data_IF_909437820491
#
_entry.id   IF_909437820491
#
_cell.length_a   1.000
_cell.length_b   1.000
_cell.length_c   1.000
_cell.angle_alpha   90.00
_cell.angle_beta   90.00
_cell.angle_gamma   90.00
#
_symmetry.space_group_name_H-M   'P 1'
#
loop_
_entity.id
_entity.type
_entity.pdbx_description
1 polymer ?
#
# COMPACT_ATOMS: atom_id res chain seq x y z
N UNK A 1 13.29 15.64 24.28
CA UNK A 1 12.72 15.69 23.22
C UNK A 1 12.69 14.50 22.53
N UNK A 2 13.22 13.32 22.57
CA UNK A 2 12.53 11.95 22.37
C UNK A 2 11.70 11.31 22.65
N UNK A 3 11.16 11.07 23.88
CA UNK A 3 9.94 10.78 24.49
C UNK A 3 8.84 11.15 24.15
N UNK A 4 8.68 12.72 23.91
CA UNK A 4 7.76 13.75 23.63
C UNK A 4 7.04 13.33 22.39
N UNK A 5 8.00 12.87 21.23
CA UNK A 5 7.36 12.25 20.01
C UNK A 5 6.57 11.04 20.09
N UNK A 6 7.34 10.14 21.16
CA UNK A 6 6.19 8.78 21.00
C UNK A 6 5.01 9.27 21.95
N UNK A 7 4.66 9.95 23.25
CA UNK A 7 3.88 10.45 24.06
C UNK A 7 2.91 11.15 22.98
N UNK A 8 3.33 12.22 22.31
CA UNK A 8 2.48 12.52 21.31
C UNK A 8 1.51 12.08 20.41
N UNK A 9 2.50 11.07 19.35
CA UNK A 9 2.35 10.10 18.78
C UNK A 9 0.98 9.20 19.52
N UNK A 10 0.72 8.58 20.74
CA UNK A 10 -0.05 7.98 21.92
C UNK A 10 -0.70 9.28 21.95
N UNK A 11 -0.75 10.04 22.53
CA UNK A 11 -1.82 11.12 22.74
C UNK A 11 -2.69 11.09 21.67
N UNK A 12 -2.16 11.45 20.45
CA UNK A 12 -3.34 11.43 19.54
C UNK A 12 -4.12 10.58 18.85
N UNK A 13 -3.24 9.16 19.00
CA UNK A 13 -3.67 7.93 18.39
C UNK A 13 -5.46 7.86 19.51
N UNK A 14 -5.08 8.46 20.87
CA UNK A 14 -5.98 8.48 22.04
C UNK A 14 -7.09 9.48 21.29
N UNK A 15 -6.79 10.52 21.06
CA UNK A 15 -7.69 11.68 20.75
C UNK A 15 -8.27 11.17 19.45
N UNK A 16 -7.82 10.51 18.52
CA UNK A 16 -8.64 10.04 17.22
C UNK A 16 -9.87 9.24 17.21
N UNK A 17 -9.36 8.16 17.88
CA UNK A 17 -10.19 7.53 18.91
C UNK A 17 -11.48 8.09 19.75
N UNK A 18 -11.13 9.03 20.78
CA UNK A 18 -12.10 9.25 21.19
C UNK A 18 -13.21 10.70 20.56
N UNK A 19 -12.76 11.24 19.63
CA UNK A 19 -12.94 12.60 19.64
C UNK A 19 -13.86 12.34 18.18
N UNK A 20 -13.14 11.62 17.35
CA UNK A 20 -13.77 10.95 15.64
C UNK A 20 -13.16 9.78 15.64
N UNK A 21 -13.78 8.77 15.66
CA UNK A 21 -13.12 7.62 14.86
C UNK A 21 -13.66 7.13 13.63
N UNK A 22 -12.49 7.86 12.89
CA UNK A 22 -12.51 7.82 11.31
C UNK A 22 -11.05 7.72 10.99
N UNK A 23 -10.98 7.09 9.93
CA UNK A 23 -9.52 6.62 9.44
C UNK A 23 -8.96 7.64 8.79
N UNK A 24 -9.78 9.04 8.47
CA UNK A 24 -8.90 10.03 7.86
C UNK A 24 -8.28 10.86 8.93
N UNK A 25 -8.59 10.78 10.13
CA UNK A 25 -8.21 11.43 10.98
C UNK A 25 -6.59 10.83 11.64
N UNK A 26 -6.53 9.33 11.05
CA UNK A 26 -4.85 8.67 10.90
C UNK A 26 -4.14 9.35 10.10
N UNK A 27 -4.92 10.13 9.10
CA UNK A 27 -3.90 10.13 8.03
C UNK A 27 -2.96 11.36 8.23
N UNK A 28 -3.25 12.57 9.04
CA UNK A 28 -2.03 13.40 9.07
C UNK A 28 -0.99 12.61 10.15
N UNK A 29 -1.41 12.11 11.14
CA UNK A 29 -0.18 11.25 11.88
C UNK A 29 0.75 10.73 10.86
N UNK A 30 0.03 10.02 9.95
CA UNK A 30 0.79 8.66 9.58
C UNK A 30 1.83 9.34 8.47
N UNK A 31 1.36 10.12 7.84
CA UNK A 31 1.98 10.98 6.86
C UNK A 31 3.22 12.28 7.88
N UNK A 32 3.06 12.40 8.82
CA UNK A 32 4.08 13.09 9.67
C UNK A 32 5.06 12.52 9.94
N UNK A 33 4.57 11.18 10.48
CA UNK A 33 5.92 10.40 10.32
C UNK A 33 5.99 9.45 9.66
N UNK A 34 6.00 9.35 8.31
CA UNK A 34 6.78 8.92 6.98
C UNK A 34 7.59 10.11 6.76
N UNK A 35 7.18 11.48 6.83
CA UNK A 35 7.79 12.85 5.64
C UNK A 35 9.11 12.97 7.08
N UNK A 36 8.52 12.88 8.11
CA UNK A 36 10.11 12.64 8.98
C UNK A 36 11.30 12.35 8.19
N UNK A 37 10.96 11.21 7.92
CA UNK A 37 12.37 10.28 7.53
C UNK A 37 13.17 10.84 6.29
N UNK A 38 14.54 11.02 6.31
CA UNK A 38 15.67 11.04 5.52
C UNK A 38 15.22 10.39 4.02
N UNK A 39 14.96 9.40 3.93
CA UNK A 39 14.36 8.27 2.32
C UNK A 39 13.57 8.97 2.28
N UNK A 40 12.86 10.00 3.22
CA UNK A 40 11.72 10.93 1.86
C UNK A 40 11.86 12.28 1.07
N UNK A 41 13.19 12.92 1.57
CA UNK A 41 13.61 13.78 0.91
C UNK A 41 14.11 14.19 -0.19
N UNK A 42 13.81 13.32 -1.53
CA UNK A 42 13.55 13.60 -3.00
C UNK A 42 12.43 12.86 -3.57
N UNK A 43 11.37 12.52 -2.60
CA UNK A 43 10.37 11.83 -2.66
C UNK A 43 8.85 12.90 -2.39
N UNK A 44 8.04 12.41 -3.04
CA UNK A 44 6.70 13.26 -2.56
C UNK A 44 5.79 12.19 -1.86
N UNK A 45 4.54 12.36 -0.84
CA UNK A 45 3.83 11.76 -0.19
C UNK A 45 2.66 12.03 -1.16
N UNK A 46 1.88 11.87 -1.50
CA UNK A 46 0.01 12.03 -2.31
C UNK A 46 -0.43 11.85 -1.58
N UNK A 47 -1.97 12.20 -1.17
CA UNK A 47 -2.96 11.85 -0.64
C UNK A 47 -3.53 11.26 -1.88
N UNK A 48 -4.18 10.34 -2.03
CA UNK A 48 -4.62 9.68 -3.02
C UNK A 48 -6.12 9.04 -2.93
N UNK A 49 -6.83 9.15 -1.33
CA UNK A 49 -7.57 8.58 -0.88
C UNK A 49 -9.08 8.75 -1.67
N UNK A 50 -9.01 9.84 -1.93
CA UNK A 50 -10.14 10.47 -2.56
C UNK A 50 -10.68 10.89 -4.14
N UNK A 51 -9.56 10.09 -4.65
CA UNK A 51 -9.45 10.12 -5.98
C UNK A 51 -10.39 9.49 -6.87
N UNK A 52 -10.76 9.72 -8.18
CA UNK A 52 -11.76 9.06 -8.89
C UNK A 52 -10.95 8.37 -10.22
N UNK A 53 -11.72 7.09 -10.68
CA UNK A 53 -11.07 6.29 -11.78
C UNK A 53 -11.67 7.02 -12.84
N UNK A 54 -11.04 8.17 -13.16
CA UNK A 54 -10.59 9.11 -14.43
C UNK A 54 -9.07 8.70 -14.69
N UNK A 55 -9.01 8.66 -16.10
CA UNK A 55 -7.57 8.65 -16.44
C UNK A 55 -6.36 9.04 -15.87
N UNK A 56 -6.54 10.55 -15.48
CA UNK A 56 -5.35 10.38 -14.39
C UNK A 56 -5.35 9.40 -12.73
N UNK A 57 -6.22 8.75 -12.72
CA UNK A 57 -6.58 8.31 -11.15
C UNK A 57 -6.17 6.77 -11.83
N UNK A 58 -6.36 6.45 -13.17
CA UNK A 58 -6.29 4.88 -13.03
C UNK A 58 -4.66 4.49 -12.52
N UNK A 59 -3.92 5.11 -13.01
CA UNK A 59 -2.55 4.29 -12.42
C UNK A 59 -1.90 4.67 -10.97
N UNK A 60 -2.94 5.66 -10.20
CA UNK A 60 -2.83 5.35 -8.97
C UNK A 60 -3.87 4.13 -8.18
N UNK A 61 -4.98 4.18 -9.23
CA UNK A 61 -5.95 2.73 -8.60
C UNK A 61 -5.36 1.66 -8.49
N UNK A 62 -4.22 1.40 -9.76
CA UNK A 62 -3.48 -0.30 -9.40
C UNK A 62 -4.18 -0.99 -10.09
N UNK A 63 -3.92 -2.22 -8.93
CA UNK A 63 -5.05 -3.67 -9.37
C UNK A 63 -6.54 -3.16 -9.01
N UNK A 64 -6.85 -2.93 -7.67
CA UNK A 64 -7.42 -3.41 -6.75
C UNK A 64 -8.26 -1.85 -6.57
N UNK A 65 -7.63 -0.98 -5.61
CA UNK A 65 -8.42 0.06 -5.24
C UNK A 65 -7.23 1.23 -5.04
N UNK A 66 -7.46 2.73 -4.94
CA UNK A 66 -7.09 3.72 -4.63
C UNK A 66 -6.62 2.91 -3.06
N UNK A 67 -4.93 3.40 -2.67
CA UNK A 67 -4.78 3.58 -1.62
C UNK A 67 -4.58 4.76 -0.69
N UNK A 68 -4.44 4.68 0.50
CA UNK A 68 -4.61 6.47 1.06
C UNK A 68 -3.91 7.31 0.39
N UNK A 69 -2.00 6.93 0.28
CA UNK A 69 -1.21 7.33 0.12
C UNK A 69 -0.43 6.39 -1.27
N UNK A 70 0.73 7.59 -1.81
CA UNK A 70 1.72 7.22 -2.99
C UNK A 70 2.30 7.71 -2.57
N UNK A 71 3.79 7.24 -2.91
CA UNK A 71 5.20 7.77 -3.06
C UNK A 71 5.50 7.45 -3.99
N UNK A 72 5.97 9.05 -4.47
CA UNK A 72 6.31 9.24 -5.82
C UNK A 72 7.89 10.05 -5.85
N UNK A 73 8.43 10.06 -7.11
CA UNK A 73 9.66 10.64 -7.36
C UNK A 73 9.20 11.79 -7.93
N UNK A 74 10.31 12.80 -7.65
CA UNK A 74 9.98 14.04 -7.71
C UNK A 74 9.71 14.49 -9.26
N UNK A 75 10.27 13.17 -10.32
CA UNK A 75 9.93 13.51 -11.62
C UNK A 75 9.12 12.96 -12.27
N UNK A 76 7.86 12.18 -11.04
CA UNK A 76 6.68 11.73 -11.53
C UNK A 76 5.45 12.77 -12.30
N UNK A 77 5.25 12.27 -13.30
CA UNK A 77 4.15 13.77 -14.19
C UNK A 77 3.42 12.65 -14.47
N UNK A 78 1.95 13.01 -14.46
CA UNK A 78 0.88 12.84 -15.26
C UNK A 78 -0.06 13.54 -15.59
N UNK A 79 0.55 14.56 -16.52
CA UNK A 79 -0.24 15.59 -17.26
C UNK A 79 -1.02 15.28 -17.78
N UNK A 80 -0.41 13.98 -18.66
CA UNK A 80 -0.63 13.25 -20.35
C UNK A 80 -1.98 12.69 -20.01
N UNK A 81 -2.10 12.18 -19.16
CA UNK A 81 -3.68 11.45 -18.44
C UNK A 81 -4.68 12.31 -18.52
N UNK A 82 -5.27 13.08 -19.97
CA UNK A 82 -6.25 14.17 -19.53
C UNK A 82 -7.34 13.21 -19.04
N UNK A 83 -8.74 14.14 -18.83
CA UNK A 83 -10.24 13.67 -19.19
C UNK A 83 -10.54 13.78 -20.70
N UNK A 84 -11.16 11.95 -20.69
CA UNK A 84 -11.31 11.84 -22.14
C UNK A 84 -10.23 10.96 -22.98
N UNK A 85 -9.07 11.31 -21.87
CA UNK A 85 -7.90 10.30 -22.71
C UNK A 85 -7.53 8.80 -22.96
N UNK A 86 -6.47 8.28 -23.46
CA UNK A 86 -6.51 6.91 -23.35
C UNK A 86 -5.48 7.04 -21.51
N UNK A 87 -5.51 5.94 -21.13
CA UNK A 87 -4.19 5.71 -20.05
C UNK A 87 -3.06 5.37 -20.79
N UNK A 88 -2.05 6.07 -19.75
CA UNK A 88 -0.44 6.36 -20.07
C UNK A 88 -0.37 5.34 -18.95
N UNK A 89 0.37 4.63 -18.71
CA UNK A 89 1.27 4.33 -17.85
C UNK A 89 2.69 4.47 -17.76
N UNK A 90 3.52 4.98 -18.79
CA UNK A 90 4.83 5.23 -18.71
C UNK A 90 5.93 5.59 -17.47
N UNK A 91 5.08 6.20 -16.75
CA UNK A 91 5.55 6.61 -15.69
C UNK A 91 5.42 6.31 -14.11
N UNK A 92 4.87 5.05 -14.34
CA UNK A 92 4.66 3.65 -13.27
C UNK A 92 5.66 3.65 -12.11
N UNK A 93 6.84 3.15 -13.53
CA UNK A 93 8.32 3.08 -12.33
C UNK A 93 8.66 4.54 -11.04
N UNK A 94 8.19 5.71 -11.59
CA UNK A 94 8.27 6.36 -10.78
C UNK A 94 7.38 6.18 -9.20
N UNK A 95 6.51 5.96 -9.23
CA UNK A 95 5.66 5.33 -8.26
C UNK A 95 6.64 4.29 -7.33
N UNK A 96 7.38 4.47 -6.58
CA UNK A 96 7.98 3.61 -5.49
C UNK A 96 7.14 3.07 -4.20
N UNK A 97 5.77 3.10 -4.19
CA UNK A 97 5.00 2.14 -3.27
C UNK A 97 3.95 3.46 -2.92
N UNK A 98 3.44 2.24 -1.86
CA UNK A 98 2.04 3.12 -1.09
C UNK A 98 2.09 3.05 -0.19
N UNK A 99 0.97 4.00 0.75
CA UNK A 99 0.50 3.42 2.21
C UNK A 99 -1.02 3.41 2.26
N UNK A 100 -1.21 2.52 2.86
CA UNK A 100 -2.59 1.77 3.43
C UNK A 100 -2.56 2.26 4.51
N UNK A 101 -3.97 3.15 4.88
CA UNK A 101 -4.15 2.76 6.52
C UNK A 101 -5.33 2.74 7.09
N UNK A 102 -5.68 1.92 8.00
CA UNK A 102 -7.28 1.25 8.47
C UNK A 102 -7.28 2.07 9.94
N UNK A 103 -8.53 2.20 10.11
CA UNK A 103 -9.50 2.41 11.29
C UNK A 103 -8.56 2.52 12.83
N UNK A 104 -8.24 3.26 13.81
CA UNK A 104 -7.61 2.45 14.86
C UNK A 104 -8.07 1.61 15.40
N UNK A 105 -6.84 0.55 15.69
CA UNK A 105 -7.07 -0.81 16.19
C UNK A 105 -8.11 -2.04 15.44
N UNK A 106 -8.15 -1.65 14.54
CA UNK A 106 -8.85 -2.40 12.98
C UNK A 106 -7.38 -3.01 13.05
N UNK A 107 -8.00 -4.79 12.75
CA UNK A 107 -7.29 -5.64 12.70
C UNK A 107 -6.71 -5.78 11.50
N UNK A 108 -5.48 -5.84 11.22
CA UNK A 108 -4.66 -5.89 10.19
C UNK A 108 -4.39 -6.60 9.68
N UNK A 109 -5.17 -7.55 8.40
CA UNK A 109 -4.24 -9.04 8.08
C UNK A 109 -3.01 -9.06 8.24
N UNK A 110 -2.53 -10.40 8.17
CA UNK A 110 -1.30 -10.66 8.08
C UNK A 110 -0.71 -11.67 7.61
N UNK A 111 -0.21 -11.32 5.84
CA UNK A 111 -0.08 -12.03 4.99
C UNK A 111 1.04 -13.28 5.32
N UNK A 112 1.57 -13.65 6.44
CA UNK A 112 2.23 -14.54 6.50
C UNK A 112 1.79 -15.86 6.86
N UNK A 113 0.09 -15.55 8.00
CA UNK A 113 -0.64 -16.41 8.33
C UNK A 113 -1.89 -17.06 7.60
N UNK A 114 -1.62 -16.20 6.10
CA UNK A 114 -2.50 -16.33 4.99
C UNK A 114 -2.11 -17.54 3.80
N UNK A 115 -2.97 -18.89 3.63
CA UNK A 115 -2.31 -19.36 2.50
C UNK A 115 -3.05 -18.79 1.20
N UNK A 116 -2.23 -18.39 0.66
CA UNK A 116 -2.35 -17.01 -0.58
C UNK A 116 -2.64 -18.26 -1.64
N UNK A 117 -2.14 -19.14 -1.61
CA UNK A 117 -2.27 -20.44 -2.63
C UNK A 117 -3.65 -20.24 -2.71
N UNK A 118 -4.30 -21.41 -1.61
CA UNK A 118 -6.16 -21.81 -1.35
C UNK A 118 -6.46 -20.57 -1.08
N UNK A 119 -6.40 -18.85 -1.38
CA UNK A 119 -7.06 -18.22 -1.31
C UNK A 119 -7.32 -17.76 -2.94
N UNK A 120 -6.19 -17.69 -3.97
CA UNK A 120 -6.52 -17.87 -4.87
C UNK A 120 -7.23 -18.33 -5.45
N UNK A 121 -6.78 -20.16 -5.25
CA UNK A 121 -7.61 -21.06 -6.11
C UNK A 121 -9.36 -21.48 -5.92
N UNK A 122 -9.64 -20.19 -4.25
CA UNK A 122 -11.35 -20.83 -4.06
C UNK A 122 -11.47 -19.67 -4.87
N UNK A 123 -10.85 -18.37 -4.99
CA UNK A 123 -11.65 -17.06 -5.46
C UNK A 123 -11.10 -17.33 -7.16
N UNK A 124 -10.65 -18.31 -7.69
CA UNK A 124 -10.48 -18.51 -9.05
C UNK A 124 -12.03 -19.21 -9.84
N UNK A 125 -12.67 -19.60 -8.37
CA UNK A 125 -14.03 -20.71 -8.74
C UNK A 125 -15.34 -20.21 -8.90
N UNK A 126 -16.01 -20.61 -10.18
CA UNK A 126 -17.34 -19.78 -10.27
C UNK A 126 -18.39 -19.46 -8.88
N UNK A 127 -18.62 -17.97 -9.20
CA UNK A 127 -19.08 -17.70 -7.92
C UNK A 127 -19.09 -17.33 -6.04
N UNK A 128 -17.38 -17.50 -6.53
CA UNK A 128 -16.05 -17.39 -5.10
C UNK A 128 -15.42 -16.12 -6.11
N UNK A 129 -15.44 -15.79 -4.35
CA UNK A 129 -14.58 -13.94 -4.68
C UNK A 129 -13.66 -14.24 -3.35
N UNK A 130 -12.19 -13.41 -3.94
CA UNK A 130 -11.11 -13.02 -2.84
C UNK A 130 -12.05 -11.92 -2.05
N UNK A 131 -11.57 -12.21 -0.33
CA UNK A 131 -11.53 -11.18 0.49
C UNK A 131 -11.13 -10.00 0.45
N UNK A 132 -12.55 -9.05 0.32
CA UNK A 132 -12.29 -7.86 0.13
C UNK A 132 -10.53 -7.09 0.21
N UNK A 133 -10.39 -6.62 1.43
CA UNK A 133 -8.91 -6.35 2.20
C UNK A 133 -8.05 -7.20 1.65
N UNK A 134 -8.04 -8.67 1.42
CA UNK A 134 -7.11 -9.31 0.95
C UNK A 134 -6.71 -8.75 -0.44
N UNK A 135 -7.78 -8.56 -0.96
CA UNK A 135 -7.76 -8.38 -2.97
C UNK A 135 -7.14 -6.85 -2.80
N UNK A 136 -7.84 -5.99 -1.84
CA UNK A 136 -7.28 -5.06 -1.54
C UNK A 136 -5.79 -4.53 -1.77
N UNK A 137 -5.10 -5.33 -0.45
CA UNK A 137 -4.04 -5.40 -0.08
C UNK A 137 -2.77 -5.88 -1.43
N UNK A 138 -3.57 -7.34 -1.51
CA UNK A 138 -2.71 -7.58 -3.13
C UNK A 138 -2.25 -7.13 -3.51
N UNK A 139 -3.56 -6.26 -4.44
CA UNK A 139 -3.29 -5.50 -5.70
C UNK A 139 -2.74 -4.30 -5.39
N UNK A 140 -2.57 -3.92 -4.34
CA UNK A 140 -1.98 -2.78 -3.75
C UNK A 140 -0.61 -3.28 -4.21
N UNK A 141 -0.29 -4.36 -3.54
CA UNK A 141 1.44 -5.22 -3.21
C UNK A 141 1.93 -5.47 -4.73
N UNK A 142 0.87 -6.03 -5.23
CA UNK A 142 1.54 -6.49 -7.06
C UNK A 142 1.76 -5.28 -7.54
N UNK A 143 1.17 -3.79 -7.19
CA UNK A 143 0.88 -2.54 -8.76
C UNK A 143 2.07 -2.24 -7.99
N UNK A 144 2.42 -1.71 -6.76
CA UNK A 144 2.94 -0.92 -5.88
C UNK A 144 4.57 -1.31 -5.54
N UNK A 145 4.58 -2.25 -5.56
CA UNK A 145 5.73 -3.31 -4.83
C UNK A 145 5.78 -3.29 -3.34
N UNK A 146 5.64 -2.07 -3.17
CA UNK A 146 6.44 -1.58 -1.36
C UNK A 146 5.14 -1.00 -1.04
N UNK A 147 4.65 -1.71 0.33
CA UNK A 147 3.28 -1.29 0.84
C UNK A 147 3.48 -1.16 2.40
N UNK A 148 3.14 0.13 2.91
CA UNK A 148 2.99 0.40 4.27
C UNK A 148 1.80 0.36 4.56
N UNK A 149 1.56 -0.77 5.52
CA UNK A 149 -0.09 -1.03 5.99
C UNK A 149 0.17 -0.82 7.36
N UNK A 150 -0.91 0.13 7.68
CA UNK A 150 -0.82 0.84 9.12
C UNK A 150 -2.35 0.61 9.72
N UNK A 151 -2.65 0.76 10.97
CA UNK A 151 -3.70 1.43 11.93
C UNK A 151 -3.30 2.08 12.94
N UNK A 152 -2.48 2.66 12.72
CA UNK A 152 -1.76 3.67 13.69
C UNK A 152 -0.90 3.09 14.88
N UNK A 153 -1.08 2.19 15.59
CA UNK A 153 -0.92 0.68 16.76
C UNK A 153 0.13 -0.26 16.07
N UNK A 154 -0.70 -0.22 14.86
CA UNK A 154 0.29 -1.73 14.06
C UNK A 154 1.07 -1.22 12.66
N UNK A 155 2.41 -1.36 12.69
CA UNK A 155 2.72 -0.66 11.23
C UNK A 155 3.32 -2.57 10.54
N UNK A 156 3.07 -2.41 9.30
CA UNK A 156 4.20 -3.62 8.47
C UNK A 156 3.92 -3.42 7.22
N UNK A 157 5.32 -3.68 6.60
CA UNK A 157 5.79 -3.02 5.51
C UNK A 157 6.24 -4.37 4.51
N UNK A 158 5.14 -4.49 3.94
CA UNK A 158 5.43 -5.72 2.87
C UNK A 158 5.98 -5.20 1.40
N UNK A 159 6.57 -5.75 0.92
CA UNK A 159 7.71 -5.93 -0.63
C UNK A 159 7.40 -6.97 -1.27
N UNK A 160 7.00 -7.10 -2.12
CA UNK A 160 6.83 -8.03 -3.36
C UNK A 160 8.46 -7.90 -3.94
N UNK A 161 8.96 -9.24 -4.42
CA UNK A 161 10.06 -9.27 -4.90
C UNK A 161 9.77 -9.42 -6.38
N UNK A 162 10.50 -8.74 -7.45
CA UNK A 162 10.56 -9.00 -8.27
C UNK A 162 12.01 -9.28 -9.35
N UNK A 163 12.35 -10.54 -9.70
CA UNK A 163 13.41 -11.25 -10.44
C UNK A 163 13.16 -11.30 -11.31
N UNK A 164 14.08 -10.45 -12.59
CA UNK A 164 14.05 -10.89 -13.53
C UNK A 164 14.41 -12.26 -14.03
N UNK A 165 14.34 -13.68 -13.41
CA UNK A 165 14.19 -15.20 -14.11
C UNK A 165 13.34 -15.12 -14.01
N UNK A 166 12.92 -16.51 -14.91
CA UNK A 166 12.03 -16.81 -15.80
C UNK A 166 10.70 -17.50 -14.55
N UNK A 167 10.91 -17.31 -13.35
CA UNK A 167 9.97 -18.09 -12.44
C UNK A 167 9.54 -16.98 -11.27
N UNK A 168 9.20 -15.54 -11.91
CA UNK A 168 8.69 -15.10 -11.43
C UNK A 168 7.60 -14.19 -11.77
N UNK A 169 6.74 -13.25 -11.13
CA UNK A 169 5.83 -12.42 -11.39
C UNK A 169 6.69 -11.43 -12.23
N UNK A 170 6.17 -10.99 -13.00
CA UNK A 170 6.82 -9.69 -13.57
C UNK A 170 6.48 -8.49 -13.75
N UNK A 171 6.91 -7.35 -13.56
CA UNK A 171 6.04 -5.69 -13.29
C UNK A 171 5.40 -5.84 -15.55
N UNK A 172 5.70 -6.75 -16.13
CA UNK A 172 5.20 -6.65 -17.44
C UNK A 172 3.71 -7.62 -17.48
N UNK A 173 3.58 -8.70 -16.73
CA UNK A 173 2.76 -9.39 -16.16
C UNK A 173 1.50 -8.26 -15.60
N UNK A 174 2.07 -7.89 -14.26
CA UNK A 174 1.18 -6.68 -13.69
C UNK A 174 0.46 -5.45 -14.74
N UNK A 175 1.53 -5.43 -15.17
CA UNK A 175 1.02 -3.95 -16.49
C UNK A 175 -0.40 -4.60 -17.34
N UNK A 176 -0.07 -5.91 -17.68
CA UNK A 176 -0.90 -7.13 -18.69
C UNK A 176 -2.32 -6.54 -18.02
N UNK A 177 -2.11 -7.22 -16.63
CA UNK A 177 -3.42 -8.01 -15.96
C UNK A 177 -4.19 -6.21 -15.65
N UNK A 178 -3.64 -4.79 -15.34
CA UNK A 178 -3.97 -3.82 -15.11
C UNK A 178 -4.53 -3.19 -16.96
N UNK A 179 -4.08 -3.81 -18.04
CA UNK A 179 -4.90 -3.53 -19.35
C UNK A 179 -5.77 -4.13 -19.40
N UNK A 180 -5.51 -5.07 -19.10
CA UNK A 180 -7.09 -6.43 -19.28
C UNK A 180 -8.03 -6.22 -18.19
N UNK A 181 -8.21 -5.37 -16.84
CA UNK A 181 -9.00 -4.53 -16.42
C UNK A 181 -9.36 -3.42 -16.74
N UNK A 182 -8.23 -2.61 -17.22
CA UNK A 182 -8.83 -1.41 -18.59
C UNK A 182 -9.98 -1.54 -19.42
N UNK A 183 -9.69 -2.83 -20.19
CA UNK A 183 -10.61 -3.47 -21.08
C UNK A 183 -12.00 -3.72 -20.86
N UNK A 184 -11.81 -4.73 -19.47
CA UNK A 184 -13.37 -4.65 -18.86
C UNK A 184 -13.60 -3.43 -17.70
N UNK A 185 -14.82 -2.97 -18.27
CA UNK A 185 -15.00 -1.67 -17.21
C UNK A 185 -16.31 -2.20 -15.97
N UNK A 186 -16.26 -3.51 -15.97
CA UNK A 186 -16.56 -4.03 -15.02
C UNK A 186 -16.26 -3.56 -13.40
N UNK A 187 -16.85 -2.80 -12.62
CA UNK A 187 -16.31 -2.74 -11.18
C UNK A 187 -15.69 -3.83 -10.58
N UNK A 188 -16.07 -4.87 -10.51
CA UNK A 188 -16.03 -6.45 -10.19
C UNK A 188 -15.22 -7.20 -10.87
N UNK A 189 -14.26 -6.48 -11.86
CA UNK A 189 -12.75 -7.28 -12.72
C UNK A 189 -12.18 -7.82 -11.16
N UNK A 190 -12.25 -9.40 -11.47
CA UNK A 190 -11.46 -10.32 -11.50
C UNK A 190 -9.93 -10.26 -11.55
N UNK A 191 -9.53 -9.20 -10.98
CA UNK A 191 -7.60 -8.92 -11.37
C UNK A 191 -6.96 -10.11 -11.49
N UNK A 192 -7.54 -11.32 -10.21
CA UNK A 192 -6.35 -12.59 -9.54
C UNK A 192 -6.59 -13.26 -10.35
N UNK A 193 -7.56 -13.50 -11.33
CA UNK A 193 -8.17 -14.45 -12.35
C UNK A 193 -7.15 -15.12 -13.46
N UNK A 194 -6.54 -13.81 -13.81
CA UNK A 194 -5.53 -13.96 -14.58
C UNK A 194 -3.99 -13.99 -14.00
N UNK A 195 -4.52 -14.06 -12.90
CA UNK A 195 -2.75 -14.12 -12.23
C UNK A 195 -2.31 -15.45 -11.97
N UNK A 196 -0.80 -15.66 -12.46
CA UNK A 196 -0.19 -17.15 -12.45
C UNK A 196 0.65 -16.74 -10.79
N UNK A 197 -0.24 -17.43 -9.68
CA UNK A 197 0.25 -17.09 -8.41
C UNK A 197 1.38 -17.87 -8.17
N UNK A 198 2.13 -19.24 -9.13
CA UNK A 198 2.92 -20.08 -8.57
C UNK A 198 4.38 -19.28 -7.93
N UNK A 199 4.63 -18.04 -8.78
CA UNK A 199 5.66 -16.69 -8.80
C UNK A 199 5.88 -15.88 -7.61
N UNK A 200 4.48 -15.64 -7.22
CA UNK A 200 4.36 -14.69 -6.72
C UNK A 200 5.14 -14.95 -5.14
N UNK A 201 6.30 -14.01 -4.67
CA UNK A 201 6.63 -13.85 -3.39
C UNK A 201 6.89 -12.16 -3.03
N UNK A 202 5.58 -12.67 -2.01
CA UNK A 202 5.96 -11.29 -0.79
C UNK A 202 6.40 -11.58 0.42
N UNK A 203 7.35 -10.81 0.69
CA UNK A 203 8.10 -10.34 1.77
C UNK A 203 7.73 -9.81 3.15
N UNK A 204 6.88 -9.80 4.26
CA UNK A 204 7.10 -8.98 5.13
C UNK A 204 8.70 -8.44 6.13
N UNK A 205 8.55 -7.41 5.85
CA UNK A 205 10.21 -6.98 5.87
C UNK A 205 9.79 -6.50 7.77
N UNK A 206 9.15 -5.80 7.99
CA UNK A 206 8.94 -5.65 9.54
C UNK A 206 7.62 -5.32 9.97
N UNK A 207 7.32 -5.66 11.32
CA UNK A 207 5.81 -5.61 12.12
C UNK A 207 6.30 -4.81 13.65
N UNK A 208 5.51 -4.02 13.51
CA UNK A 208 6.27 -3.03 14.63
C UNK A 208 4.85 -3.28 15.37
N UNK A 209 3.85 -3.30 16.69
CA UNK A 209 3.54 -2.86 17.75
C UNK A 209 3.66 -2.06 18.70
N UNK A 210 2.77 -0.72 18.52
CA UNK A 210 2.95 0.34 19.13
C UNK A 210 2.02 0.43 20.38
N UNK A 211 2.30 -0.18 21.21
CA UNK A 211 1.15 -0.12 22.82
C UNK A 211 1.38 1.26 23.57
N UNK A 212 0.62 1.72 24.72
CA UNK A 212 1.16 2.82 25.69
C UNK A 212 2.35 2.86 26.22
N UNK A 213 2.64 1.19 26.52
CA UNK A 213 3.54 0.82 27.71
C UNK A 213 5.02 0.73 26.77
N UNK A 214 5.01 0.96 25.18
CA UNK A 214 6.13 0.30 24.87
C UNK A 214 7.79 1.03 25.23
N UNK A 215 8.46 -0.31 25.52
CA UNK A 215 10.05 0.27 25.86
C UNK A 215 10.70 1.53 24.77
N UNK A 216 11.24 2.32 24.86
CA UNK A 216 11.75 3.65 24.21
C UNK A 216 12.39 2.75 23.14
N UNK A 217 13.25 2.18 23.39
CA UNK A 217 14.07 1.14 22.37
C UNK A 217 13.33 0.65 21.07
N UNK A 218 11.85 -0.01 21.57
CA UNK A 218 10.99 -0.11 20.45
C UNK A 218 10.79 0.74 19.71
N UNK A 219 10.18 1.53 20.21
CA UNK A 219 9.80 2.80 19.50
C UNK A 219 11.11 3.56 18.47
N UNK A 220 12.24 3.29 18.90
CA UNK A 220 13.45 3.68 18.31
C UNK A 220 13.36 3.15 16.90
N UNK A 221 13.87 1.90 17.29
CA UNK A 221 13.73 0.53 16.51
C UNK A 221 12.44 1.10 15.38
N UNK A 222 11.74 0.75 15.58
CA UNK A 222 10.27 1.14 14.53
C UNK A 222 11.15 2.68 13.53
N UNK A 223 11.45 3.65 14.12
CA UNK A 223 11.83 4.88 13.36
C UNK A 223 12.68 4.63 12.13
N UNK A 224 13.83 3.36 12.99
CA UNK A 224 14.93 3.22 12.28
C UNK A 224 14.69 2.07 11.25
N UNK A 225 13.61 1.58 11.35
CA UNK A 225 13.17 0.89 10.46
C UNK A 225 12.47 1.68 9.37
N UNK A 226 11.20 2.18 9.35
CA UNK A 226 10.40 3.33 8.46
C UNK A 226 11.48 4.14 8.09
N UNK A 227 12.56 4.68 8.95
CA UNK A 227 13.22 5.71 7.88
C UNK A 227 14.52 4.85 7.17
N UNK A 228 14.74 3.79 7.33
CA UNK A 228 15.65 2.95 6.13
C UNK A 228 14.84 2.26 5.33
N UNK A 229 13.89 2.45 5.23
CA UNK A 229 13.42 1.67 3.82
C UNK A 229 13.76 2.60 2.62
N UNK A 230 14.22 1.99 1.49
CA UNK A 230 14.44 1.98 0.11
C UNK A 230 13.32 2.18 -0.19
N UNK A 231 12.85 3.46 -1.14
CA UNK A 231 11.91 3.31 -1.78
C UNK A 231 11.92 2.90 -3.51
N UNK A 232 13.13 3.99 -3.65
CA UNK A 232 13.41 3.83 -5.05
C UNK A 232 13.92 2.87 -5.57
N UNK A 233 14.52 1.48 -5.19
CA UNK A 233 14.76 0.37 -5.73
C UNK A 233 15.27 -0.60 -4.69
#
# INVERSE_FOLDING_TARGET
MRNQKFEYYMRELNLIKRQNWIENDLYHLVAEMIKAGKNMSRLSLRDVSLRSRSPKGQIFYGLSSFPDFVILDERFDNSDNLAGGSVNIANKNLIYGCVEVKNVDEKLLDLESIDLISEFEKAKKPGNELNQDLGQLLGQILWFKKVLYTNGNIWKFYKRTSQETDNFLTDKCIEKLFEDRMKNEAPDYKWYAGLDDDNLKIEKVFEFVLESDIKKEVWEEFLNSLYSINWEG
#
